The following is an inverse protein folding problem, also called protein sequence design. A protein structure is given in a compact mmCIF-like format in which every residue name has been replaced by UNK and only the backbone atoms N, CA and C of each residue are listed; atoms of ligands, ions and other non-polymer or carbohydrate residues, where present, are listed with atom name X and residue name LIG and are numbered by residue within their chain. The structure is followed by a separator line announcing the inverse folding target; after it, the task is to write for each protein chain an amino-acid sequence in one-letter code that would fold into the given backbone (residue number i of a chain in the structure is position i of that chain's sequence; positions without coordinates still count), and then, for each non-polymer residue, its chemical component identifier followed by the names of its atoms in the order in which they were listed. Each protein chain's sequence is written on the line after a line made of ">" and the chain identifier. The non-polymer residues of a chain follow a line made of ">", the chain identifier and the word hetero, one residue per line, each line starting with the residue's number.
data_IF_110823282279
#
_entry.id   IF_110823282279
#
_cell.length_a   1.000
_cell.length_b   1.000
_cell.length_c   1.000
_cell.angle_alpha   90.00
_cell.angle_beta   90.00
_cell.angle_gamma   90.00
#
_symmetry.space_group_name_H-M   'P 1'
#
loop_
_entity.id
_entity.type
_entity.pdbx_description
1 polymer ?
#
# COMPACT_ATOMS: atom_id res chain seq x y z
N UNK A 1 -31.09 41.16 -61.66
CA UNK A 1 -29.58 41.39 -61.57
C UNK A 1 -28.61 40.31 -60.96
N UNK A 2 -28.05 39.76 -62.51
CA UNK A 2 -26.52 39.71 -62.47
C UNK A 2 -25.86 39.70 -61.14
N UNK A 3 -25.14 38.84 -60.64
CA UNK A 3 -24.47 37.68 -60.97
C UNK A 3 -22.81 38.13 -60.60
N UNK A 4 -22.14 37.04 -60.54
CA UNK A 4 -20.50 37.11 -60.84
C UNK A 4 -19.87 37.32 -58.39
N UNK A 5 -19.15 36.81 -58.44
CA UNK A 5 -18.36 34.97 -59.26
C UNK A 5 -16.58 35.52 -58.19
N UNK A 6 -15.64 34.70 -58.01
CA UNK A 6 -14.58 34.70 -57.93
C UNK A 6 -13.75 35.54 -56.60
N UNK A 7 -12.62 35.28 -55.82
CA UNK A 7 -11.79 34.20 -55.99
C UNK A 7 -9.97 34.88 -56.24
N UNK A 8 -9.18 34.55 -55.12
CA UNK A 8 -9.51 33.82 -53.63
C UNK A 8 -7.86 33.30 -53.22
N UNK A 9 -7.70 32.68 -52.68
CA UNK A 9 -5.85 32.11 -52.10
C UNK A 9 -5.08 32.71 -51.16
N UNK A 10 -4.86 32.37 -50.39
CA UNK A 10 -3.46 32.57 -49.09
C UNK A 10 -2.75 33.26 -48.57
N UNK A 11 -2.68 33.10 -47.30
CA UNK A 11 -1.49 32.74 -46.60
C UNK A 11 -0.33 33.57 -45.55
N UNK A 12 -0.31 33.05 -44.67
CA UNK A 12 1.14 33.43 -43.28
C UNK A 12 0.56 35.31 -43.05
N UNK A 13 1.31 35.53 -41.69
CA UNK A 13 2.34 34.91 -40.76
C UNK A 13 1.40 35.12 -39.33
N UNK A 14 1.97 34.29 -38.46
CA UNK A 14 1.95 34.17 -37.03
C UNK A 14 2.12 33.25 -36.34
N UNK A 15 3.34 33.17 -35.99
CA UNK A 15 3.41 32.10 -34.79
C UNK A 15 2.49 32.05 -33.58
N UNK A 16 2.18 31.53 -32.96
CA UNK A 16 1.69 30.86 -31.50
C UNK A 16 2.60 30.72 -31.02
N UNK A 17 3.54 30.82 -29.99
CA UNK A 17 3.99 29.54 -28.98
C UNK A 17 3.35 29.29 -28.27
N UNK A 18 2.75 28.26 -28.38
CA UNK A 18 1.94 27.02 -27.40
C UNK A 18 2.59 26.36 -26.51
N UNK A 19 2.71 26.99 -25.12
CA UNK A 19 3.51 26.06 -24.12
C UNK A 19 2.46 25.17 -23.61
N UNK A 20 3.16 24.16 -23.82
CA UNK A 20 2.80 22.80 -23.51
C UNK A 20 2.58 22.63 -21.86
N UNK A 21 1.44 22.82 -21.17
CA UNK A 21 1.01 22.71 -19.21
C UNK A 21 1.07 20.94 -19.87
N UNK A 22 2.34 20.90 -19.09
CA UNK A 22 2.28 19.21 -18.23
C UNK A 22 1.31 19.06 -17.20
N UNK A 23 0.41 18.71 -17.80
CA UNK A 23 -0.95 18.35 -17.01
C UNK A 23 -0.15 16.95 -15.82
N UNK A 24 0.29 17.21 -14.86
CA UNK A 24 0.72 16.10 -13.62
C UNK A 24 -0.62 16.79 -12.73
N UNK A 25 -1.90 15.81 -13.03
CA UNK A 25 -2.75 16.17 -11.82
C UNK A 25 -2.47 14.84 -11.04
N UNK A 26 -1.57 15.75 -10.18
CA UNK A 26 -1.79 14.97 -8.56
C UNK A 26 -2.43 14.66 -8.26
N UNK A 27 -3.00 13.47 -7.48
CA UNK A 27 -4.12 12.83 -6.99
C UNK A 27 -4.11 13.25 -5.53
N UNK A 28 -4.93 14.46 -5.82
CA UNK A 28 -6.02 14.66 -4.35
C UNK A 28 -6.78 13.78 -4.41
N UNK A 29 -6.66 12.77 -3.26
CA UNK A 29 -7.26 11.78 -3.23
C UNK A 29 -8.94 12.19 -2.20
N UNK A 30 -9.48 12.62 -2.83
CA UNK A 30 -10.98 13.01 -3.31
C UNK A 30 -11.42 11.85 -2.02
N UNK A 31 -12.08 11.86 -0.98
CA UNK A 31 -12.49 11.24 -0.32
C UNK A 31 -14.08 11.21 -0.16
N UNK A 32 -14.70 11.16 -0.94
CA UNK A 32 -16.33 11.39 -1.24
C UNK A 32 -16.82 11.11 -0.15
N UNK A 33 -16.83 11.43 0.71
CA UNK A 33 -17.80 11.56 2.19
C UNK A 33 -19.39 11.84 2.13
N UNK A 34 -19.86 10.72 1.07
CA UNK A 34 -21.26 10.21 1.16
C UNK A 34 -21.74 8.86 1.41
N UNK A 35 -22.60 8.31 2.09
CA UNK A 35 -22.90 6.69 2.54
C UNK A 35 -23.27 6.25 1.22
N UNK A 36 -23.23 5.11 1.57
CA UNK A 36 -24.63 4.53 2.25
C UNK A 36 -24.15 2.80 2.81
N UNK A 37 -25.54 2.44 3.55
CA UNK A 37 -25.22 1.32 4.80
C UNK A 37 -26.06 0.22 3.78
N UNK A 38 -25.32 -0.86 4.43
CA UNK A 38 -26.05 -2.30 3.64
C UNK A 38 -26.17 -3.77 4.66
N UNK A 39 -26.95 -2.82 5.93
CA UNK A 39 -27.11 -4.35 6.97
C UNK A 39 -27.90 -4.78 6.58
N UNK A 40 -27.03 -5.98 6.38
CA UNK A 40 -27.49 -7.89 6.32
C UNK A 40 -26.93 -8.61 7.56
N UNK A 41 -27.71 -8.71 8.50
CA UNK A 41 -27.59 -9.70 9.35
C UNK A 41 -29.22 -10.21 9.52
N UNK A 42 -29.35 -11.49 9.03
CA UNK A 42 -30.15 -12.41 9.60
C UNK A 42 -30.36 -12.53 10.73
N UNK A 43 -31.62 -12.99 11.66
CA UNK A 43 -32.46 -12.76 12.90
C UNK A 43 -31.72 -14.03 13.52
N UNK A 44 -31.30 -14.45 14.41
CA UNK A 44 -31.29 -15.61 15.18
C UNK A 44 -31.50 -14.67 16.76
N UNK A 45 -32.56 -14.87 17.36
CA UNK A 45 -33.16 -14.89 18.78
C UNK A 45 -31.86 -15.82 19.96
N UNK A 46 -31.13 -15.37 20.47
CA UNK A 46 -30.80 -16.14 21.74
C UNK A 46 -31.48 -15.39 23.14
N UNK A 47 -31.93 -16.60 23.94
CA UNK A 47 -33.10 -15.77 25.07
C UNK A 47 -31.86 -15.40 26.61
N UNK A 48 -31.68 -14.35 26.72
CA UNK A 48 -31.18 -13.90 27.87
C UNK A 48 -32.34 -14.68 29.11
N UNK A 49 -31.31 -15.19 29.95
CA UNK A 49 -32.02 -16.14 30.83
C UNK A 49 -31.12 -15.65 32.08
N UNK A 50 -32.00 -15.17 33.59
CA UNK A 50 -31.18 -13.99 34.59
C UNK A 50 -31.03 -15.05 35.65
N UNK A 51 -30.14 -14.96 36.23
CA UNK A 51 -29.31 -15.74 37.36
C UNK A 51 -28.73 -14.18 37.90
N UNK A 52 -29.45 -14.23 39.08
CA UNK A 52 -29.06 -12.99 39.97
C UNK A 52 -28.06 -13.67 41.22
N UNK A 53 -27.24 -13.29 41.27
CA UNK A 53 -26.73 -12.82 42.74
C UNK A 53 -26.29 -12.20 42.86
N UNK A 54 -26.28 -11.91 44.75
CA UNK A 54 -25.93 -10.61 45.57
C UNK A 54 -24.26 -10.12 45.37
N UNK A 55 -25.13 -8.34 45.44
CA UNK A 55 -23.39 -8.03 46.08
C UNK A 55 -23.25 -8.18 47.20
N UNK A 56 -22.13 -8.15 47.85
CA UNK A 56 -21.71 -8.25 49.13
C UNK A 56 -20.32 -7.09 49.11
N UNK A 57 -20.25 -6.01 49.88
CA UNK A 57 -19.17 -5.14 50.10
C UNK A 57 -18.07 -5.90 51.24
N UNK A 58 -16.59 -5.80 50.79
CA UNK A 58 -15.76 -5.68 51.45
C UNK A 58 -14.65 -4.17 51.51
N UNK A 59 -14.09 -4.37 52.33
CA UNK A 59 -14.00 -2.72 52.69
C UNK A 59 -12.06 -2.45 52.04
N UNK A 60 -12.02 -1.45 52.02
CA UNK A 60 -10.79 -0.76 51.22
C UNK A 60 -9.70 -1.48 52.19
N UNK A 61 -8.67 -1.98 51.84
CA UNK A 61 -7.19 -1.99 52.08
C UNK A 61 -6.43 -1.63 50.88
N UNK A 62 -5.78 -0.63 50.92
CA UNK A 62 -4.43 -0.22 50.24
C UNK A 62 -3.37 -0.89 50.46
N UNK A 63 -2.90 -1.39 49.64
CA UNK A 63 -1.69 -1.89 49.88
C UNK A 63 -1.05 -1.28 49.14
N UNK A 64 0.28 0.17 49.56
CA UNK A 64 1.64 0.20 48.61
C UNK A 64 2.77 -0.45 48.50
N UNK A 65 2.24 -0.65 47.25
CA UNK A 65 3.58 -1.52 46.52
C UNK A 65 4.15 -0.90 45.93
N UNK A 66 5.68 -0.86 46.95
CA UNK A 66 6.30 0.25 46.10
C UNK A 66 7.36 -0.36 44.54
N UNK A 67 7.70 0.12 43.75
CA UNK A 67 8.48 -0.09 42.93
C UNK A 67 9.92 -0.29 43.07
N UNK A 68 9.66 -1.65 42.99
CA UNK A 68 11.03 -2.51 42.75
C UNK A 68 11.62 -2.07 41.92
N UNK A 69 12.84 -1.80 41.71
CA UNK A 69 13.92 -0.80 40.28
C UNK A 69 14.43 -2.59 39.87
N UNK A 70 13.54 -2.61 38.54
CA UNK A 70 14.18 -3.71 37.78
C UNK A 70 15.28 -2.42 37.03
N UNK A 71 16.02 -2.90 37.56
CA UNK A 71 17.71 -2.56 37.22
C UNK A 71 18.03 -3.46 35.85
N UNK A 72 18.64 -3.50 34.73
CA UNK A 72 19.06 -3.53 34.10
C UNK A 72 18.93 -4.98 33.86
N UNK A 73 17.40 -5.23 33.23
CA UNK A 73 17.52 -6.70 32.01
C UNK A 73 18.07 -6.75 30.62
N UNK A 74 19.10 -6.91 30.44
CA UNK A 74 19.51 -6.55 29.21
C UNK A 74 18.68 -7.72 27.91
N UNK A 75 18.12 -7.47 26.98
CA UNK A 75 17.16 -8.12 26.46
C UNK A 75 18.07 -9.36 25.86
N UNK A 76 17.75 -10.74 26.43
CA UNK A 76 18.18 -11.82 25.84
C UNK A 76 17.33 -11.96 24.47
N UNK A 77 17.66 -11.54 23.44
CA UNK A 77 17.08 -11.35 22.10
C UNK A 77 17.07 -12.61 21.26
N UNK A 78 16.04 -13.56 21.47
CA UNK A 78 15.91 -14.66 20.68
C UNK A 78 16.41 -14.85 19.16
N UNK A 79 17.23 -15.21 18.98
CA UNK A 79 17.84 -15.70 17.77
C UNK A 79 17.13 -15.50 16.39
N UNK A 80 16.06 -16.02 16.47
CA UNK A 80 14.89 -15.83 15.76
C UNK A 80 14.15 -14.33 15.62
N UNK A 81 14.40 -13.58 16.67
CA UNK A 81 13.89 -12.14 16.15
C UNK A 81 15.58 -11.31 16.25
N UNK A 82 16.28 -11.80 16.53
CA UNK A 82 17.63 -11.35 15.43
C UNK A 82 17.53 -11.66 14.09
N UNK A 83 17.03 -12.94 13.53
CA UNK A 83 17.38 -13.20 12.38
C UNK A 83 15.90 -12.48 11.69
N UNK A 84 14.95 -12.38 11.75
CA UNK A 84 13.62 -11.62 11.49
C UNK A 84 13.83 -10.30 11.11
N UNK A 85 15.10 -9.29 12.21
CA UNK A 85 15.08 -8.12 11.47
C UNK A 85 16.42 -8.04 10.76
N UNK A 86 17.26 -8.94 11.17
CA UNK A 86 18.77 -8.86 9.69
C UNK A 86 17.50 -9.24 8.10
N UNK A 87 16.31 -10.10 8.04
CA UNK A 87 15.85 -10.45 7.00
C UNK A 87 14.73 -9.06 6.49
N UNK A 88 14.34 -8.46 7.50
CA UNK A 88 13.86 -6.81 7.11
C UNK A 88 14.78 -6.17 6.59
N UNK A 89 15.98 -5.52 6.94
CA UNK A 89 17.12 -4.88 6.88
C UNK A 89 17.26 -5.20 5.71
N UNK A 90 17.60 -6.41 5.15
CA UNK A 90 18.14 -7.33 4.03
C UNK A 90 17.29 -7.01 2.91
N UNK A 91 15.83 -7.37 3.36
CA UNK A 91 14.45 -7.38 2.16
C UNK A 91 14.78 -5.59 1.95
N UNK A 92 14.84 -4.64 2.53
CA UNK A 92 14.63 -3.34 2.05
C UNK A 92 15.87 -3.07 1.21
N UNK A 93 17.06 -3.69 1.82
CA UNK A 93 17.98 -3.13 0.78
C UNK A 93 17.86 -3.52 -0.80
N UNK A 94 17.39 -5.13 -0.69
CA UNK A 94 17.13 -5.68 -2.31
C UNK A 94 16.13 -5.01 -2.85
N UNK A 95 15.38 -4.71 -2.21
CA UNK A 95 14.40 -3.96 -2.73
C UNK A 95 14.74 -2.26 -3.54
N UNK A 96 15.32 -1.66 -2.63
CA UNK A 96 16.68 -0.27 -3.16
C UNK A 96 16.94 -0.33 -4.24
N UNK A 97 17.69 -1.54 -3.67
CA UNK A 97 18.65 -2.23 -4.74
C UNK A 97 17.88 -2.70 -6.57
N UNK A 98 16.84 -2.91 -6.67
CA UNK A 98 16.36 -3.31 -7.54
C UNK A 98 15.34 -2.01 -8.13
N UNK A 99 14.85 -0.93 -7.65
CA UNK A 99 14.43 0.14 -8.10
C UNK A 99 15.57 0.98 -8.12
N UNK A 100 16.62 0.78 -8.37
CA UNK A 100 17.67 1.98 -8.40
C UNK A 100 17.43 3.13 -9.29
N UNK A 101 18.09 3.99 -9.45
CA UNK A 101 18.11 4.61 -10.55
C UNK A 101 18.97 4.71 -11.43
N UNK A 102 19.67 3.40 -11.07
CA UNK A 102 20.93 2.74 -12.26
C UNK A 102 19.91 2.21 -13.49
N UNK A 103 18.88 1.49 -12.81
CA UNK A 103 18.28 0.53 -13.91
C UNK A 103 17.18 1.44 -14.49
N UNK A 104 17.16 1.56 -15.79
CA UNK A 104 16.60 1.80 -16.90
C UNK A 104 14.97 1.55 -16.47
N UNK A 105 13.57 2.11 -16.65
CA UNK A 105 12.48 1.30 -16.12
C UNK A 105 12.20 0.17 -16.86
N UNK A 106 12.29 0.04 -17.71
CA UNK A 106 12.18 -1.41 -18.96
C UNK A 106 12.74 -2.35 -18.03
N UNK A 107 14.44 -2.30 -17.60
CA UNK A 107 14.65 -3.73 -16.72
C UNK A 107 14.58 -4.23 -15.62
N UNK A 108 13.34 -3.22 -14.61
CA UNK A 108 12.74 -3.64 -13.41
C UNK A 108 11.95 -4.61 -13.58
N UNK A 109 12.00 -5.79 -12.48
CA UNK A 109 11.28 -6.44 -12.38
C UNK A 109 10.02 -6.58 -11.16
N UNK A 110 9.12 -5.98 -11.71
CA UNK A 110 7.87 -6.04 -11.16
C UNK A 110 7.87 -6.89 -9.90
N UNK A 111 7.90 -7.95 -10.39
CA UNK A 111 7.71 -9.93 -8.96
C UNK A 111 8.84 -9.32 -8.35
N UNK A 112 9.88 -8.93 -8.73
CA UNK A 112 11.17 -9.18 -7.69
C UNK A 112 10.69 -7.86 -6.34
N UNK A 113 10.08 -6.94 -7.18
CA UNK A 113 10.15 -6.01 -6.34
C UNK A 113 9.37 -5.56 -5.13
N UNK A 114 7.76 -6.65 -5.70
CA UNK A 114 7.21 -6.61 -5.08
C UNK A 114 7.14 -7.90 -3.63
N UNK A 115 7.83 -9.23 -4.26
CA UNK A 115 8.21 -9.74 -3.55
C UNK A 115 9.39 -9.25 -2.43
N UNK A 116 10.41 -8.86 -2.52
CA UNK A 116 10.89 -8.10 -1.39
C UNK A 116 10.23 -7.03 -0.57
N UNK A 117 8.97 -6.63 -1.01
CA UNK A 117 7.85 -5.65 -0.17
C UNK A 117 7.34 -6.95 0.98
N UNK A 118 6.83 -7.98 0.37
CA UNK A 118 5.85 -8.80 0.76
C UNK A 118 7.09 -9.95 1.99
N UNK A 119 8.27 -10.05 2.21
CA UNK A 119 9.15 -10.56 2.75
C UNK A 119 9.44 -9.79 3.75
N UNK A 120 9.86 -8.18 3.23
CA UNK A 120 10.07 -7.63 4.61
C UNK A 120 8.77 -7.04 5.42
N UNK A 121 7.32 -7.38 4.91
CA UNK A 121 6.18 -6.79 5.63
C UNK A 121 5.78 -8.40 6.67
N UNK A 122 6.44 -9.74 6.17
CA UNK A 122 6.30 -10.86 6.67
C UNK A 122 7.30 -10.96 7.47
N UNK A 123 8.31 -10.97 7.48
CA UNK A 123 9.66 -11.03 8.75
C UNK A 123 9.14 -10.09 9.58
N UNK A 124 8.45 -8.62 9.53
CA UNK A 124 8.29 -7.84 10.48
C UNK A 124 7.09 -8.22 11.37
N UNK A 125 5.85 -9.04 10.42
CA UNK A 125 5.39 -9.79 11.24
C UNK A 125 5.17 -10.96 12.25
N UNK A 126 6.32 -11.75 11.74
CA UNK A 126 7.29 -13.04 12.27
C UNK A 126 7.75 -12.03 13.35
N UNK A 127 8.55 -10.99 12.99
CA UNK A 127 9.56 -10.60 14.11
C UNK A 127 8.59 -10.54 15.41
N UNK A 128 7.06 -9.42 15.14
CA UNK A 128 6.21 -9.34 16.51
C UNK A 128 5.63 -10.61 17.01
N UNK A 129 5.41 -11.58 16.46
CA UNK A 129 4.82 -12.99 17.18
C UNK A 129 5.99 -13.07 17.65
N UNK A 130 7.46 -13.33 17.28
CA UNK A 130 8.50 -13.46 18.51
C UNK A 130 8.21 -12.97 19.81
N UNK A 131 8.21 -11.78 19.35
CA UNK A 131 8.38 -10.79 20.81
C UNK A 131 7.08 -11.00 21.48
N UNK A 132 6.31 -11.34 21.31
CA UNK A 132 4.92 -11.26 21.88
C UNK A 132 5.42 -12.79 22.43
N UNK A 133 5.62 -13.93 22.02
CA UNK A 133 5.53 -14.87 22.60
C UNK A 133 6.86 -14.81 23.62
N UNK A 134 7.70 -14.00 23.77
CA UNK A 134 8.56 -13.48 24.74
C UNK A 134 8.11 -13.34 25.67
N UNK A 135 7.10 -11.72 25.75
CA UNK A 135 6.65 -11.17 26.55
C UNK A 135 6.03 -12.05 27.12
N UNK A 136 5.04 -12.94 26.35
CA UNK A 136 3.76 -14.44 27.34
C UNK A 136 5.10 -15.13 28.18
N UNK A 137 6.43 -15.11 27.65
CA UNK A 137 6.92 -16.82 28.28
C UNK A 137 7.78 -15.76 29.78
N UNK A 138 8.13 -14.43 29.25
CA UNK A 138 9.03 -13.79 30.75
C UNK A 138 7.39 -13.87 31.91
N UNK A 139 5.77 -13.08 31.49
CA UNK A 139 4.90 -12.93 32.29
C UNK A 139 4.87 -14.64 32.90
N UNK A 140 4.94 -15.58 32.02
CA UNK A 140 4.44 -16.81 32.73
C UNK A 140 5.61 -17.72 33.26
N UNK A 141 6.53 -16.27 33.98
CA UNK A 141 8.25 -17.52 34.61
C UNK A 141 7.62 -18.26 36.11
N UNK A 142 6.72 -17.88 36.73
CA UNK A 142 6.20 -19.32 37.89
C UNK A 142 6.36 -20.54 36.87
N UNK A 143 5.69 -20.75 36.00
CA UNK A 143 6.19 -22.24 35.36
C UNK A 143 7.49 -22.38 34.50
N UNK A 144 8.16 -23.50 34.49
CA UNK A 144 9.15 -23.78 33.81
C UNK A 144 8.45 -24.27 32.80
N UNK A 145 9.08 -24.81 30.79
CA UNK A 145 9.19 -25.39 30.41
C UNK A 145 9.87 -25.03 29.13
N UNK A 146 10.29 -26.03 28.81
CA UNK A 146 11.91 -26.39 27.76
C UNK A 146 12.06 -25.96 26.65
N UNK A 147 13.12 -25.90 26.35
CA UNK A 147 14.42 -25.10 25.84
C UNK A 147 14.78 -26.46 24.50
N UNK A 148 13.50 -26.46 23.61
CA UNK A 148 13.66 -27.05 22.18
C UNK A 148 14.13 -26.29 21.40
N UNK A 149 15.25 -25.57 20.99
CA UNK A 149 15.92 -24.92 19.92
C UNK A 149 16.32 -25.70 19.67
N UNK A 150 15.16 -25.56 18.04
CA UNK A 150 16.36 -26.33 16.85
C UNK A 150 16.79 -25.18 16.89
N UNK A 151 18.38 -25.58 16.42
CA UNK A 151 19.15 -25.19 15.71
C UNK A 151 18.78 -24.48 14.23
N UNK A 152 18.55 -23.46 13.93
CA UNK A 152 18.03 -22.95 12.09
C UNK A 152 19.10 -22.79 11.68
N UNK A 153 19.34 -23.51 9.88
CA UNK A 153 20.62 -23.19 9.61
C UNK A 153 20.25 -21.81 8.70
N UNK A 154 21.26 -21.16 8.31
CA UNK A 154 21.10 -19.31 7.93
C UNK A 154 20.73 -19.64 6.87
N UNK A 155 20.31 -20.67 5.96
CA UNK A 155 20.28 -20.39 4.53
C UNK A 155 19.13 -21.09 3.48
N UNK A 156 17.88 -20.80 4.28
CA UNK A 156 16.18 -20.79 3.87
C UNK A 156 16.48 -19.03 4.38
N UNK A 157 16.06 -18.40 3.25
CA UNK A 157 15.42 -17.25 3.62
C UNK A 157 13.91 -16.99 4.46
N UNK A 158 13.29 -16.46 4.71
CA UNK A 158 11.91 -16.32 5.01
C UNK A 158 10.69 -16.71 4.20
N UNK A 159 10.32 -18.06 4.16
CA UNK A 159 9.50 -18.57 3.23
C UNK A 159 8.13 -17.99 3.07
N UNK A 160 8.09 -17.70 1.99
CA UNK A 160 6.96 -16.52 1.25
C UNK A 160 6.11 -17.68 0.83
N UNK A 161 5.03 -18.22 2.07
CA UNK A 161 3.93 -19.25 1.99
C UNK A 161 4.87 -20.68 1.81
N UNK A 162 6.25 -20.87 2.25
CA UNK A 162 6.74 -22.14 1.93
C UNK A 162 7.40 -22.34 0.79
N UNK A 163 8.05 -20.72 -0.35
CA UNK A 163 8.75 -21.09 -1.09
C UNK A 163 9.61 -19.30 -0.77
N UNK A 164 10.92 -19.65 -2.11
CA UNK A 164 11.93 -18.02 -1.56
C UNK A 164 11.46 -18.15 -3.03
N UNK A 165 12.02 -16.21 -3.15
CA UNK A 165 12.07 -15.64 -4.71
C UNK A 165 11.86 -16.32 -6.09
N UNK A 166 13.15 -16.86 -6.27
CA UNK A 166 13.44 -17.91 -7.05
C UNK A 166 12.32 -18.89 -7.43
N UNK A 167 11.45 -19.56 -6.50
CA UNK A 167 11.13 -20.43 -6.75
C UNK A 167 8.95 -19.77 -7.39
N UNK A 168 9.20 -18.67 -6.69
CA UNK A 168 8.02 -17.15 -7.07
C UNK A 168 7.97 -17.25 -8.38
N UNK A 169 8.91 -16.94 -8.99
CA UNK A 169 9.60 -16.48 -10.34
C UNK A 169 9.26 -18.11 -11.25
N UNK A 170 10.20 -18.96 -10.85
CA UNK A 170 9.63 -20.16 -11.83
C UNK A 170 8.07 -20.71 -11.48
N UNK A 171 6.92 -20.60 -10.56
CA UNK A 171 6.00 -20.30 -10.72
C UNK A 171 5.25 -19.74 -11.62
N UNK A 172 6.17 -18.16 -12.12
CA UNK A 172 5.56 -17.55 -12.94
C UNK A 172 5.79 -18.04 -14.52
N UNK A 173 6.92 -18.56 -14.45
CA UNK A 173 7.57 -19.23 -15.33
C UNK A 173 6.82 -20.66 -15.84
N UNK A 174 6.44 -21.25 -15.20
CA UNK A 174 5.85 -22.46 -15.48
C UNK A 174 4.26 -22.33 -16.08
N UNK A 175 3.60 -20.75 -15.15
CA UNK A 175 2.09 -20.37 -15.50
C UNK A 175 2.33 -19.84 -16.98
N UNK A 176 3.58 -19.16 -17.62
CA UNK A 176 3.97 -18.98 -19.05
C UNK A 176 4.00 -19.89 -19.56
N UNK A 177 4.75 -21.18 -19.36
CA UNK A 177 4.52 -22.70 -20.62
C UNK A 177 3.68 -23.18 -20.50
N UNK A 178 2.34 -22.92 -19.37
CA UNK A 178 1.43 -23.45 -19.82
C UNK A 178 0.26 -22.50 -20.80
N UNK A 179 0.70 -21.44 -21.23
CA UNK A 179 0.26 -20.60 -22.04
C UNK A 179 0.60 -20.76 -23.20
N UNK A 180 2.36 -21.36 -23.26
CA UNK A 180 2.48 -21.54 -24.18
C UNK A 180 2.37 -23.06 -25.11
N UNK A 181 2.25 -24.29 -24.26
CA UNK A 181 1.45 -25.70 -24.33
C UNK A 181 -0.28 -24.98 -25.00
N UNK A 182 -1.02 -24.55 -24.41
CA UNK A 182 -2.13 -24.11 -25.12
C UNK A 182 -2.07 -23.53 -25.84
N UNK A 183 -1.11 -22.09 -26.87
CA UNK A 183 -1.09 -21.94 -27.58
C UNK A 183 -0.65 -22.98 -29.58
N UNK A 184 0.53 -24.03 -28.41
CA UNK A 184 0.71 -24.98 -29.55
C UNK A 184 -0.01 -25.59 -29.63
N UNK A 185 -0.97 -26.39 -28.48
CA UNK A 185 -2.52 -27.08 -28.71
C UNK A 185 -3.68 -26.97 -29.65
N UNK A 186 -3.45 -25.49 -29.86
CA UNK A 186 -4.62 -25.34 -30.75
C UNK A 186 -4.10 -24.52 -32.09
N UNK A 187 -2.87 -24.85 -32.47
CA UNK A 187 -2.27 -24.38 -33.63
C UNK A 187 -2.51 -22.60 -33.76
N UNK A 188 -2.38 -22.35 -33.06
CA UNK A 188 -2.42 -20.56 -32.78
C UNK A 188 -1.25 -19.91 -33.54
N UNK A 189 -1.27 -19.24 -33.94
CA UNK A 189 -0.07 -18.78 -35.30
C UNK A 189 0.31 -17.40 -34.59
N UNK A 190 0.48 -16.66 -34.81
CA UNK A 190 0.58 -15.04 -34.80
C UNK A 190 -0.50 -13.86 -34.47
N UNK A 191 -1.54 -14.55 -34.71
CA UNK A 191 -2.68 -13.24 -34.48
C UNK A 191 -2.71 -13.12 -32.47
N UNK A 192 -2.45 -11.79 -32.03
CA UNK A 192 -2.65 -11.49 -30.95
C UNK A 192 -3.91 -11.78 -30.15
N UNK A 193 -4.97 -11.62 -30.74
CA UNK A 193 -6.43 -11.90 -30.24
C UNK A 193 -6.72 -13.59 -29.37
N UNK A 194 -6.18 -14.31 -30.55
CA UNK A 194 -6.09 -15.87 -29.84
C UNK A 194 -4.93 -15.75 -29.30
N UNK A 195 -4.13 -15.37 -28.94
CA UNK A 195 -2.84 -15.55 -28.01
C UNK A 195 -3.40 -14.86 -26.48
N UNK A 196 -3.61 -13.75 -26.89
CA UNK A 196 -4.45 -12.93 -25.36
C UNK A 196 -5.50 -14.15 -25.04
N UNK A 197 -6.74 -14.77 -25.88
CA UNK A 197 -7.33 -15.53 -25.09
C UNK A 197 -6.93 -17.14 -24.51
N UNK A 198 -5.58 -17.52 -25.09
CA UNK A 198 -4.73 -18.72 -24.51
C UNK A 198 -4.34 -18.10 -22.90
N UNK A 199 -3.76 -16.54 -23.07
CA UNK A 199 -3.39 -15.99 -21.70
C UNK A 199 -4.53 -15.98 -20.84
N UNK A 200 -5.80 -16.20 -21.00
CA UNK A 200 -7.27 -15.44 -20.31
C UNK A 200 -7.49 -16.78 -19.64
N UNK A 201 -7.40 -17.86 -20.46
CA UNK A 201 -8.06 -19.55 -20.06
C UNK A 201 -7.00 -19.96 -19.21
N UNK A 202 -5.50 -19.79 -19.19
CA UNK A 202 -4.77 -20.30 -18.75
C UNK A 202 -5.31 -19.58 -17.15
N UNK A 203 -4.91 -18.53 -17.15
CA UNK A 203 -5.25 -17.70 -16.14
C UNK A 203 -6.54 -17.67 -15.14
N UNK A 204 -7.16 -17.68 -15.93
CA UNK A 204 -8.56 -17.70 -15.38
C UNK A 204 -9.84 -18.84 -15.34
N UNK A 205 -9.37 -19.80 -16.17
CA UNK A 205 -10.02 -21.29 -16.43
C UNK A 205 -9.40 -22.41 -15.85
N UNK A 206 -8.38 -22.57 -16.16
CA UNK A 206 -7.17 -23.49 -15.74
C UNK A 206 -7.17 -22.95 -14.30
N UNK A 207 -6.06 -22.11 -14.14
CA UNK A 207 -5.52 -21.84 -12.84
C UNK A 207 -6.55 -21.11 -11.83
N UNK A 208 -7.89 -20.49 -12.60
CA UNK A 208 -8.74 -19.95 -11.30
C UNK A 208 -8.25 -18.63 -10.65
N UNK A 209 -8.03 -17.57 -11.20
CA UNK A 209 -7.38 -16.66 -11.00
C UNK A 209 -8.60 -15.78 -10.82
N UNK A 210 -9.07 -15.13 -9.59
CA UNK A 210 -10.39 -14.41 -9.23
C UNK A 210 -9.96 -13.01 -8.54
N UNK A 211 -10.68 -12.14 -9.31
CA UNK A 211 -10.51 -10.63 -8.85
C UNK A 211 -11.27 -10.35 -7.54
N UNK A 212 -10.52 -9.97 -6.14
CA UNK A 212 -11.36 -9.78 -5.74
C UNK A 212 -12.08 -8.22 -5.74
N UNK A 213 -13.12 -7.81 -4.86
CA UNK A 213 -13.98 -6.67 -5.42
C UNK A 213 -13.60 -5.25 -4.01
N UNK A 214 -12.64 -6.01 -2.70
CA UNK A 214 -12.56 -4.83 -2.10
C UNK A 214 -11.16 -5.35 -1.44
N UNK A 215 -10.57 -4.20 -1.16
CA UNK A 215 -9.82 -4.02 0.04
C UNK A 215 -10.06 -4.46 1.07
N UNK A 216 -10.31 -6.08 1.88
CA UNK A 216 -10.62 -6.07 2.94
C UNK A 216 -9.36 -7.54 3.27
N UNK A 217 -8.86 -8.19 2.33
CA UNK A 217 -8.36 -9.53 2.32
C UNK A 217 -6.86 -8.54 1.89
N UNK A 218 -5.93 -8.60 3.18
CA UNK A 218 -4.47 -8.47 2.57
C UNK A 218 -3.10 -9.12 1.85
N UNK A 219 -3.78 -10.52 1.64
CA UNK A 219 -3.57 -11.47 1.24
C UNK A 219 -3.92 -11.36 -0.56
N UNK A 220 -4.90 -10.52 -1.16
CA UNK A 220 -4.83 -10.27 -2.37
C UNK A 220 -3.84 -8.84 -2.69
N UNK A 221 -3.04 -8.37 -2.09
CA UNK A 221 -1.99 -7.15 -2.48
C UNK A 221 -0.93 -7.70 -2.07
N UNK A 222 -0.22 -9.16 -2.16
CA UNK A 222 0.88 -9.51 -1.80
C UNK A 222 1.15 -10.68 -2.92
N UNK A 223 1.93 -10.85 -3.90
CA UNK A 223 2.34 -11.86 -4.77
C UNK A 223 2.28 -13.11 -4.98
N UNK A 224 3.08 -13.49 -3.94
CA UNK A 224 3.03 -14.70 -3.20
C UNK A 224 1.96 -15.22 -3.04
N UNK A 225 1.02 -14.07 -2.50
CA UNK A 225 -0.31 -14.85 -1.67
C UNK A 225 -1.46 -15.17 -2.60
N UNK A 226 -1.39 -14.08 -3.56
CA UNK A 226 -1.79 -14.24 -4.88
C UNK A 226 -1.97 -15.32 -5.82
N UNK A 227 -0.63 -15.91 -6.13
CA UNK A 227 0.11 -17.00 -6.42
C UNK A 227 -0.55 -17.81 -5.83
N UNK A 228 -0.36 -18.04 -4.22
CA UNK A 228 -1.05 -19.59 -3.63
C UNK A 228 -2.10 -19.52 -3.64
N UNK A 229 -3.14 -18.56 -3.59
CA UNK A 229 -5.22 -18.46 -3.03
C UNK A 229 -5.77 -17.98 -4.34
N UNK A 230 -4.90 -17.91 -5.01
CA UNK A 230 -5.90 -17.25 -7.08
C UNK A 230 -6.28 -16.31 -6.63
N UNK A 231 -6.78 -15.68 -5.24
CA UNK A 231 -7.26 -14.00 -5.22
C UNK A 231 -6.71 -13.10 -5.16
N UNK A 232 -6.93 -12.21 -5.79
CA UNK A 232 -5.90 -10.90 -6.43
C UNK A 232 -6.91 -9.68 -6.41
N UNK A 233 -6.10 -8.59 -5.88
CA UNK A 233 -6.26 -7.34 -6.25
C UNK A 233 -6.16 -6.89 -7.62
N UNK A 234 -7.11 -5.80 -8.15
CA UNK A 234 -7.12 -5.33 -9.35
C UNK A 234 -5.31 -5.07 -9.90
N UNK A 235 -4.84 -4.44 -9.55
CA UNK A 235 -3.40 -4.19 -9.41
C UNK A 235 -2.42 -5.61 -9.38
N UNK A 236 -2.77 -6.66 -8.89
CA UNK A 236 -1.83 -7.63 -8.69
C UNK A 236 -2.09 -8.80 -9.78
N UNK A 237 -3.58 -8.61 -10.65
CA UNK A 237 -3.71 -9.18 -11.09
C UNK A 237 -3.17 -8.91 -12.99
N UNK A 238 -2.62 -7.55 -12.94
CA UNK A 238 -2.55 -6.91 -13.94
C UNK A 238 -0.80 -6.71 -13.87
N UNK A 239 -0.67 -7.01 -12.54
CA UNK A 239 1.08 -7.45 -12.65
C UNK A 239 1.41 -9.00 -13.20
N UNK A 240 0.36 -9.54 -12.55
CA UNK A 240 0.35 -11.47 -12.93
C UNK A 240 0.42 -11.38 -14.37
N UNK A 241 -0.72 -10.61 -15.06
CA UNK A 241 -0.53 -10.76 -16.52
C UNK A 241 0.33 -10.00 -17.92
N UNK A 242 0.66 -8.81 -17.14
CA UNK A 242 1.83 -8.27 -17.40
C UNK A 242 3.06 -9.24 -17.43
N UNK A 243 3.30 -9.81 -16.05
CA UNK A 243 4.61 -11.11 -16.02
C UNK A 243 4.52 -11.58 -16.82
N UNK A 244 3.14 -12.46 -17.26
CA UNK A 244 3.27 -13.68 -17.87
C UNK A 244 3.25 -13.20 -19.05
N UNK A 245 2.89 -12.45 -20.18
CA UNK A 245 2.83 -11.85 -21.03
C UNK A 245 4.44 -11.31 -21.55
N UNK A 246 4.82 -11.13 -20.95
CA UNK A 246 6.28 -10.51 -21.12
C UNK A 246 7.18 -11.50 -21.25
N UNK A 247 6.75 -12.59 -20.38
CA UNK A 247 7.72 -13.96 -21.21
C UNK A 247 7.43 -14.38 -22.17
N UNK A 248 6.12 -13.95 -22.59
CA UNK A 248 5.73 -14.99 -23.64
C UNK A 248 5.86 -13.73 -24.95
N UNK A 249 7.31 -12.93 -24.61
CA UNK A 249 7.73 -11.18 -25.34
C UNK A 249 6.33 -10.43 -25.94
N UNK A 250 5.27 -10.44 -25.24
CA UNK A 250 4.30 -9.40 -25.39
C UNK A 250 4.06 -8.35 -24.57
N UNK A 251 4.44 -7.20 -25.10
CA UNK A 251 3.99 -5.66 -24.61
C UNK A 251 2.51 -5.41 -24.19
N UNK A 252 2.26 -5.71 -23.04
CA UNK A 252 0.79 -5.30 -22.70
C UNK A 252 1.47 -4.14 -21.73
N UNK A 253 0.57 -3.03 -21.49
CA UNK A 253 0.76 -1.83 -20.77
C UNK A 253 -0.15 -1.71 -20.04
N UNK A 254 -0.35 -0.83 -19.01
CA UNK A 254 -1.60 -0.46 -17.89
C UNK A 254 -1.82 1.05 -17.57
N UNK A 255 -2.69 1.49 -16.93
CA UNK A 255 -2.90 2.79 -16.63
C UNK A 255 -3.78 2.73 -15.58
N UNK A 256 -3.58 3.76 -14.16
CA UNK A 256 -4.87 3.60 -12.97
C UNK A 256 -5.72 4.67 -13.35
N UNK A 257 -6.97 4.20 -13.03
CA UNK A 257 -8.43 4.76 -13.16
C UNK A 257 -8.86 5.20 -12.24
N UNK A 258 -9.05 5.97 -11.35
CA UNK A 258 -9.46 6.01 -9.63
C UNK A 258 -9.02 4.99 -8.75
N UNK A 259 -9.68 4.21 -8.48
CA UNK A 259 -8.98 3.18 -6.98
C UNK A 259 -8.87 1.79 -8.43
N UNK A 260 -9.36 1.60 -9.55
CA UNK A 260 -8.93 0.54 -10.38
C UNK A 260 -7.33 0.98 -11.25
N UNK A 261 -6.92 -0.36 -11.83
CA UNK A 261 -5.85 -0.53 -12.62
C UNK A 261 -6.46 -1.36 -14.05
N UNK A 262 -6.00 -0.54 -15.48
CA UNK A 262 -6.77 -1.13 -16.32
C UNK A 262 -5.00 -1.69 -17.46
N UNK A 263 -5.54 -2.67 -17.94
CA UNK A 263 -4.45 -3.10 -18.74
C UNK A 263 -4.98 -3.76 -20.22
N UNK A 264 -3.82 -3.07 -20.97
CA UNK A 264 -4.34 -3.23 -22.78
C UNK A 264 -2.48 -3.62 -23.89
N UNK A 265 -2.74 -4.86 -24.69
CA UNK A 265 -1.89 -4.91 -25.51
C UNK A 265 -1.23 -3.57 -25.90
N UNK A 266 -0.04 -2.94 -26.23
CA UNK A 266 0.97 -1.55 -26.81
C UNK A 266 0.75 -1.56 -28.32
N UNK A 267 0.68 -3.01 -28.97
CA UNK A 267 0.29 -3.31 -30.38
C UNK A 267 -0.57 -3.75 -31.39
N UNK A 268 -2.08 -2.93 -31.08
CA UNK A 268 -2.99 -3.37 -31.79
C UNK A 268 -3.65 -2.09 -31.69
N UNK A 269 -4.35 -2.65 -32.81
CA UNK A 269 -5.79 -1.07 -33.43
C UNK A 269 -6.94 -1.59 -32.00
N UNK A 270 -6.92 -0.96 -31.14
CA UNK A 270 -8.21 -1.13 -30.16
C UNK A 270 -9.03 -1.33 -30.50
N UNK A 271 -9.71 -0.40 -31.50
CA UNK A 271 -11.03 -0.62 -32.18
C UNK A 271 -11.07 -1.95 -32.59
N UNK A 272 -10.36 -2.57 -33.49
CA UNK A 272 -10.77 -4.22 -33.85
C UNK A 272 -10.56 -4.60 -32.49
N UNK A 273 -9.55 -4.88 -31.79
CA UNK A 273 -9.65 -5.94 -30.41
C UNK A 273 -11.09 -5.17 -29.24
N UNK A 274 -11.43 -4.24 -30.04
CA UNK A 274 -13.02 -3.47 -29.10
C UNK A 274 -14.25 -4.27 -29.93
N UNK A 275 -14.23 -4.33 -31.18
CA UNK A 275 -15.55 -4.95 -32.19
C UNK A 275 -15.45 -6.54 -32.47
N UNK A 276 -14.01 -6.76 -32.50
CA UNK A 276 -14.05 -8.61 -32.89
C UNK A 276 -14.30 -9.34 -31.58
N UNK A 277 -13.90 -8.38 -30.26
CA UNK A 277 -13.96 -9.54 -28.83
C UNK A 277 -14.81 -8.43 -28.06
N UNK A 278 -16.60 -9.58 -28.27
CA UNK A 278 -17.54 -8.78 -27.26
C UNK A 278 -17.17 -9.08 -26.15
N UNK A 279 -16.31 -8.37 -25.24
CA UNK A 279 -16.62 -9.04 -24.23
C UNK A 279 -15.95 -9.52 -23.43
N UNK A 280 -15.21 -10.80 -23.88
CA UNK A 280 -14.29 -11.98 -23.56
C UNK A 280 -13.44 -12.07 -23.21
N UNK A 281 -12.58 -11.30 -24.03
CA UNK A 281 -11.24 -11.57 -23.53
C UNK A 281 -10.51 -10.95 -22.64
N UNK A 282 -9.80 -9.83 -23.17
CA UNK A 282 -9.27 -8.69 -21.70
C UNK A 282 -9.74 -7.97 -21.42
N UNK A 283 -11.08 -7.23 -21.88
CA UNK A 283 -11.98 -6.57 -21.34
C UNK A 283 -12.74 -7.41 -20.39
N UNK A 284 -13.16 -8.59 -20.55
CA UNK A 284 -14.38 -8.74 -19.62
C UNK A 284 -13.50 -9.26 -18.27
N UNK A 285 -12.40 -9.93 -18.36
CA UNK A 285 -12.01 -10.50 -16.90
C UNK A 285 -11.09 -9.84 -16.06
N UNK A 286 -10.08 -9.00 -16.50
CA UNK A 286 -9.07 -8.26 -16.33
C UNK A 286 -9.82 -6.89 -15.28
N UNK A 287 -10.38 -6.34 -16.89
CA UNK A 287 -10.88 -4.60 -16.88
C UNK A 287 -12.57 -4.97 -16.74
N UNK A 288 -13.32 -5.58 -16.59
CA UNK A 288 -14.37 -5.75 -17.19
C UNK A 288 -15.36 -5.67 -16.07
N UNK A 289 -14.96 -6.61 -14.92
CA UNK A 289 -15.52 -5.77 -13.60
C UNK A 289 -15.50 -4.23 -12.94
N UNK A 290 -14.61 -3.91 -13.85
CA UNK A 290 -14.40 -1.79 -13.26
C UNK A 290 -15.02 -1.15 -14.02
N UNK A 291 -15.77 -1.72 -15.09
CA UNK A 291 -16.24 -1.35 -16.65
C UNK A 291 -17.66 -1.37 -16.14
N UNK A 292 -17.97 -2.66 -15.92
CA UNK A 292 -19.06 -2.88 -15.77
C UNK A 292 -20.28 -2.18 -14.25
N UNK A 293 -19.47 -1.85 -13.04
CA UNK A 293 -19.76 -1.22 -12.39
C UNK A 293 -20.16 0.21 -12.55
N UNK A 294 -21.18 0.92 -12.31
CA UNK A 294 -21.29 2.38 -12.68
C UNK A 294 -20.86 3.38 -11.90
N UNK A 295 -20.45 2.83 -10.29
CA UNK A 295 -19.59 4.13 -9.43
C UNK A 295 -18.32 3.81 -9.76
N UNK A 296 -17.48 3.22 -10.74
CA UNK A 296 -16.00 3.07 -10.93
C UNK A 296 -15.73 4.17 -11.60
N UNK A 297 -14.89 4.73 -11.70
CA UNK A 297 -14.58 6.08 -13.04
C UNK A 297 -13.56 5.21 -14.00
N UNK A 298 -13.65 3.84 -13.94
CA UNK A 298 -13.51 2.96 -15.21
C UNK A 298 -14.61 3.10 -16.39
N UNK A 299 -16.05 3.16 -15.58
CA UNK A 299 -17.26 2.45 -16.22
C UNK A 299 -17.36 3.13 -17.50
N UNK A 300 -16.56 5.02 -16.94
CA UNK A 300 -16.76 6.29 -18.60
C UNK A 300 -15.72 6.02 -19.61
N UNK A 301 -15.00 4.98 -19.73
CA UNK A 301 -13.73 4.36 -20.93
C UNK A 301 -14.20 4.12 -21.30
N UNK A 302 -13.81 4.25 -22.96
CA UNK A 302 -14.36 3.51 -23.92
C UNK A 302 -12.90 2.92 -24.43
N UNK A 303 -12.96 1.99 -25.72
CA UNK A 303 -11.57 2.34 -26.04
C UNK A 303 -10.65 3.19 -26.81
N UNK A 304 -11.85 4.03 -26.96
CA UNK A 304 -10.82 5.41 -27.73
C UNK A 304 -10.07 6.12 -26.73
N UNK A 305 -10.92 6.21 -25.47
CA UNK A 305 -10.65 7.01 -24.33
C UNK A 305 -9.26 6.59 -23.40
N UNK A 306 -9.15 4.74 -23.86
CA UNK A 306 -7.58 4.88 -22.71
C UNK A 306 -6.35 5.04 -23.90
N UNK A 307 -6.54 5.07 -25.44
CA UNK A 307 -5.55 6.21 -25.89
C UNK A 307 -5.05 7.40 -25.56
N UNK A 308 -5.82 7.95 -24.75
CA UNK A 308 -5.21 9.21 -24.03
C UNK A 308 -4.85 9.16 -22.49
N UNK A 309 -4.69 7.96 -21.82
CA UNK A 309 -4.70 7.65 -20.61
C UNK A 309 -2.85 7.75 -20.74
N UNK A 310 -2.40 8.16 -19.97
CA UNK A 310 -0.73 8.32 -19.38
C UNK A 310 -0.61 6.36 -19.22
N UNK A 311 0.54 6.11 -20.12
CA UNK A 311 0.63 4.76 -19.80
C UNK A 311 1.48 4.90 -18.73
N UNK A 312 1.07 3.76 -17.16
CA UNK A 312 2.21 3.54 -16.08
C UNK A 312 3.65 3.29 -16.02
N UNK A 313 4.38 3.76 -15.64
CA UNK A 313 5.93 2.81 -15.73
C UNK A 313 6.08 2.02 -15.14
N UNK A 314 7.03 0.75 -14.84
CA UNK A 314 7.25 -0.08 -14.03
C UNK A 314 6.87 0.33 -12.48
N UNK A 315 8.10 1.52 -12.30
CA UNK A 315 7.81 2.19 -10.95
C UNK A 315 6.57 2.48 -10.66
N UNK A 316 5.77 3.32 -11.52
CA UNK A 316 4.47 3.57 -11.09
C UNK A 316 3.23 2.44 -10.83
N UNK A 317 3.49 1.27 -11.59
CA UNK A 317 2.71 0.47 -11.19
C UNK A 317 3.05 -0.46 -9.82
N UNK A 318 4.34 -0.40 -9.48
CA UNK A 318 4.52 -0.58 -7.94
C UNK A 318 4.38 0.35 -7.12
N UNK A 319 4.06 1.46 -7.50
CA UNK A 319 3.61 3.01 -6.68
C UNK A 319 2.68 2.61 -5.99
N UNK A 320 1.73 2.17 -7.64
CA UNK A 320 0.08 1.60 -7.39
C UNK A 320 0.08 0.87 -5.96
N UNK A 321 0.73 -0.32 -6.69
CA UNK A 321 0.49 -1.31 -5.60
C UNK A 321 1.06 -1.21 -4.25
N UNK A 322 2.06 -0.38 -3.51
CA UNK A 322 2.55 0.41 -2.42
C UNK A 322 1.12 1.15 -1.91
N UNK A 323 0.67 2.00 -2.75
CA UNK A 323 -0.75 3.02 -2.29
C UNK A 323 -2.03 2.05 -2.02
N UNK A 324 -1.93 1.33 -2.16
CA UNK A 324 -2.92 0.23 -1.65
C UNK A 324 -3.10 -0.48 -0.72
N UNK A 325 -1.24 -0.65 -0.31
CA UNK A 325 -0.70 -1.33 1.01
C UNK A 325 -1.04 -0.44 1.70
N UNK A 326 -0.31 1.20 1.54
CA UNK A 326 -0.96 2.26 2.47
C UNK A 326 -2.61 2.14 2.91
N UNK A 327 -3.29 2.04 1.48
CA UNK A 327 -4.67 2.41 2.14
C UNK A 327 -5.49 1.24 3.05
N UNK A 328 -4.97 0.15 2.68
CA UNK A 328 -5.47 -0.77 3.33
C UNK A 328 -4.92 -0.97 4.56
N UNK A 329 -3.83 -0.80 5.14
CA UNK A 329 -3.08 -0.99 6.92
C UNK A 329 -3.27 0.51 7.53
N UNK A 330 -3.96 1.78 6.44
CA UNK A 330 -4.61 2.81 7.56
C UNK A 330 -6.35 2.74 7.63
N UNK A 331 -6.76 2.16 6.78
CA UNK A 331 -8.21 1.66 6.93
C UNK A 331 -8.31 0.65 8.27
N UNK A 332 -7.29 -0.44 8.01
CA UNK A 332 -7.31 -1.10 9.32
C UNK A 332 -6.78 -0.19 11.09
N UNK A 333 -5.79 0.67 11.13
CA UNK A 333 -5.06 1.06 11.82
C UNK A 333 -6.38 1.96 12.40
N UNK A 334 -6.44 2.73 11.80
CA UNK A 334 -7.66 3.91 12.10
C UNK A 334 -9.46 2.98 12.13
N UNK A 335 -9.44 1.94 12.11
CA UNK A 335 -10.92 1.15 12.37
C UNK A 335 -11.80 1.82 13.38
N UNK A 336 -11.53 2.05 14.82
CA UNK A 336 -11.85 2.85 15.89
C UNK A 336 -12.39 4.43 15.24
N UNK A 337 -11.59 5.07 14.70
CA UNK A 337 -11.91 6.41 13.62
C UNK A 337 -12.29 6.93 12.41
N UNK A 338 -13.59 5.94 12.13
CA UNK A 338 -13.96 6.34 10.37
C UNK A 338 -13.84 7.91 10.18
N UNK A 339 -13.56 7.64 8.93
CA UNK A 339 -13.19 8.92 8.55
C UNK A 339 -12.08 9.54 8.41
N UNK A 340 -11.01 9.21 9.46
CA UNK A 340 -9.55 9.66 9.83
C UNK A 340 -9.14 9.54 8.66
N UNK A 341 -8.16 10.91 7.98
CA UNK A 341 -7.26 10.76 6.88
C UNK A 341 -6.10 11.27 7.63
N UNK A 342 -4.97 10.56 6.87
CA UNK A 342 -3.57 10.88 7.50
C UNK A 342 -3.33 12.44 7.86
N UNK A 343 -4.04 12.96 6.57
CA UNK A 343 -4.01 14.53 6.07
C UNK A 343 -4.81 15.50 7.36
N UNK A 344 -5.90 14.47 8.06
CA UNK A 344 -6.72 15.60 9.06
C UNK A 344 -6.04 16.89 10.10
N UNK A 345 -5.13 16.38 10.45
CA UNK A 345 -4.71 16.74 11.54
C UNK A 345 -3.99 18.63 10.68
N UNK A 346 -4.06 18.31 9.63
CA UNK A 346 -3.71 19.35 8.98
C UNK A 346 -5.19 20.46 8.37
N UNK A 347 -6.47 19.61 8.08
CA UNK A 347 -7.48 20.60 8.08
C UNK A 347 -7.98 21.18 9.68
N UNK A 348 -7.23 20.89 10.29
CA UNK A 348 -7.85 21.29 11.60
C UNK A 348 -6.85 23.05 12.16
N UNK A 349 -6.23 23.38 11.34
CA UNK A 349 -5.76 24.49 11.12
C UNK A 349 -6.44 25.73 11.17
N UNK A 350 -7.15 25.73 9.99
CA UNK A 350 -8.48 26.83 9.62
C UNK A 350 -9.62 27.44 10.37
N UNK A 351 -9.66 26.59 10.96
CA UNK A 351 -11.01 26.82 12.78
C UNK A 351 -10.76 27.44 13.82
N UNK A 352 -10.41 28.77 13.52
CA UNK A 352 -9.76 29.36 14.81
C UNK A 352 -11.19 30.08 15.26
N UNK A 353 -12.08 29.70 15.23
CA UNK A 353 -13.06 30.06 16.28
C UNK A 353 -13.73 28.67 16.89
N UNK A 354 -13.30 27.93 16.57
CA UNK A 354 -13.59 26.58 18.20
C UNK A 354 -13.59 26.91 19.27
N UNK A 355 -13.42 27.28 20.57
CA UNK A 355 -12.77 27.86 21.79
C UNK A 355 -11.88 26.40 21.57
N UNK A 356 -10.59 26.95 22.06
CA UNK A 356 -9.42 26.43 22.20
C UNK A 356 -9.39 25.60 23.76
N UNK A 357 -10.15 24.63 24.48
CA UNK A 357 -10.23 24.09 25.95
C UNK A 357 -9.00 23.83 25.44
N UNK A 358 -8.08 24.56 26.95
CA UNK A 358 -6.55 24.61 26.95
C UNK A 358 -6.58 22.79 27.56
N UNK A 359 -6.46 21.56 27.21
CA UNK A 359 -5.82 20.72 26.95
C UNK A 359 -5.56 19.14 26.27
N UNK A 360 -5.87 19.50 24.86
CA UNK A 360 -6.45 18.81 23.84
C UNK A 360 -4.62 17.99 23.41
N UNK A 361 -3.74 18.57 23.92
CA UNK A 361 -2.37 18.12 23.63
C UNK A 361 -2.12 16.35 23.33
N UNK A 362 -3.23 16.01 24.18
CA UNK A 362 -3.54 14.21 24.46
C UNK A 362 -3.88 13.76 22.96
N UNK A 363 -4.86 14.53 22.39
CA UNK A 363 -5.63 13.85 21.53
C UNK A 363 -5.11 13.23 19.94
N UNK A 364 -3.84 12.53 19.95
CA UNK A 364 -3.44 12.00 18.57
C UNK A 364 -4.61 10.90 18.73
N UNK A 365 -5.59 10.50 17.92
CA UNK A 365 -6.49 9.69 17.35
C UNK A 365 -5.87 8.01 18.23
N UNK A 366 -6.33 7.22 18.96
CA UNK A 366 -5.85 5.82 19.41
C UNK A 366 -5.64 4.72 17.69
N UNK A 367 -4.70 4.66 17.06
CA UNK A 367 -4.15 3.98 15.91
C UNK A 367 -3.60 2.64 16.26
N UNK A 368 -4.06 1.46 15.92
CA UNK A 368 -3.89 0.16 15.79
C UNK A 368 -1.54 0.00 15.86
N UNK A 369 -1.16 0.27 16.45
CA UNK A 369 0.36 0.57 16.10
C UNK A 369 1.01 -0.38 14.99
N UNK A 370 0.73 -1.66 14.83
CA UNK A 370 1.03 -2.77 13.98
C UNK A 370 0.55 -2.55 12.63
N UNK A 371 -0.52 -1.95 12.65
CA UNK A 371 -0.89 -1.74 11.31
C UNK A 371 -0.78 -0.16 11.13
N UNK A 372 -0.35 0.64 11.59
CA UNK A 372 0.47 1.97 11.58
C UNK A 372 1.61 1.95 11.32
N UNK A 373 2.50 1.00 11.53
CA UNK A 373 3.54 0.93 11.12
C UNK A 373 3.78 0.17 9.75
N UNK A 374 2.99 -0.73 9.37
CA UNK A 374 3.01 -1.62 7.89
C UNK A 374 2.53 -0.45 6.85
N UNK A 375 1.75 0.74 7.28
CA UNK A 375 1.47 1.74 6.61
C UNK A 375 2.78 2.82 6.30
N UNK A 376 3.55 2.95 7.54
CA UNK A 376 4.35 3.89 7.41
C UNK A 376 5.64 2.94 6.60
N UNK A 377 5.42 1.83 7.20
CA UNK A 377 6.75 1.26 6.24
C UNK A 377 6.40 0.81 4.45
N UNK A 378 5.09 0.77 4.24
CA UNK A 378 4.86 1.25 2.82
C UNK A 378 4.94 2.69 1.88
N UNK A 379 4.36 3.63 3.08
CA UNK A 379 4.63 4.66 2.69
C UNK A 379 5.97 5.23 2.32
N UNK A 380 7.31 4.63 3.23
CA UNK A 380 8.76 4.96 3.09
C UNK A 380 9.43 3.94 1.75
N UNK A 381 8.25 3.07 1.42
CA UNK A 381 8.64 2.06 0.36
C UNK A 381 8.57 3.25 -0.74
N UNK A 382 7.32 4.17 -0.78
CA UNK A 382 7.03 5.10 -2.17
C UNK A 382 7.72 5.84 -2.50
N UNK A 383 8.20 6.44 -0.71
CA UNK A 383 9.11 7.59 -0.81
C UNK A 383 10.32 7.63 -1.54
N UNK A 384 10.95 6.36 -1.28
CA UNK A 384 12.15 5.55 -1.59
C UNK A 384 11.86 5.55 -3.44
N UNK A 385 11.22 5.12 -3.68
CA UNK A 385 10.64 5.26 -4.93
C UNK A 385 10.70 6.38 -5.98
N UNK A 386 10.04 7.36 -5.25
CA UNK A 386 9.49 8.75 -5.46
C UNK A 386 9.91 9.33 -4.92
N UNK A 387 11.29 9.91 -4.60
CA UNK A 387 11.70 10.83 -3.65
C UNK A 387 11.94 12.29 -3.71
N UNK A 388 11.56 12.65 -4.73
CA UNK A 388 10.94 14.08 -5.48
C UNK A 388 9.37 14.60 -5.10
N UNK A 389 8.52 13.45 -5.24
CA UNK A 389 6.98 13.76 -5.06
C UNK A 389 6.63 13.99 -3.66
N UNK A 390 6.59 15.63 -3.13
CA UNK A 390 6.66 16.18 -1.72
C UNK A 390 5.36 15.61 -1.21
N UNK A 391 4.05 15.23 -2.24
CA UNK A 391 3.16 14.59 -1.70
C UNK A 391 3.27 13.00 -0.81
N UNK A 392 4.37 12.87 -1.48
CA UNK A 392 4.60 11.27 -0.35
C UNK A 392 5.44 11.61 0.87
N UNK A 393 5.72 12.45 0.52
CA UNK A 393 7.22 13.16 1.71
C UNK A 393 6.18 13.38 3.18
N UNK A 394 5.04 14.50 2.78
CA UNK A 394 4.28 14.90 3.12
C UNK A 394 3.24 13.57 4.10
N UNK A 395 2.76 12.59 3.25
CA UNK A 395 2.22 11.72 4.15
C UNK A 395 2.85 10.83 4.66
N UNK A 396 4.47 10.32 4.59
CA UNK A 396 5.16 9.61 5.43
C UNK A 396 5.49 10.65 6.59
N UNK A 397 5.60 11.80 6.37
CA UNK A 397 5.70 12.65 7.49
C UNK A 397 4.16 12.95 8.45
N UNK A 398 3.29 12.61 8.05
CA UNK A 398 1.97 12.44 8.67
C UNK A 398 1.81 11.52 9.60
N UNK A 399 2.29 9.86 8.89
CA UNK A 399 1.95 9.04 9.32
C UNK A 399 3.49 8.81 10.54
N UNK A 400 4.52 8.92 10.65
CA UNK A 400 5.42 9.22 11.71
C UNK A 400 5.15 10.26 12.76
N UNK A 401 4.01 11.06 12.65
CA UNK A 401 3.27 12.04 13.71
C UNK A 401 2.36 10.80 14.24
N UNK A 402 1.78 10.59 13.94
CA UNK A 402 0.88 9.59 14.05
C UNK A 402 1.40 8.63 15.19
N UNK A 403 2.41 8.10 14.78
CA UNK A 403 3.61 7.00 15.54
C UNK A 403 4.38 7.44 16.66
N UNK A 404 3.87 8.77 16.46
CA UNK A 404 4.68 9.97 17.72
C UNK A 404 6.06 9.61 17.36
N UNK A 405 6.73 9.71 16.43
CA UNK A 405 8.25 9.70 16.17
C UNK A 405 8.18 10.97 15.57
N UNK A 406 8.06 11.95 16.48
CA UNK A 406 8.20 13.45 16.15
C UNK A 406 9.38 13.82 15.50
N UNK A 407 10.89 13.67 16.08
CA UNK A 407 12.15 13.65 15.28
C UNK A 407 12.16 13.83 14.07
N UNK A 408 11.59 12.71 13.40
CA UNK A 408 11.72 12.12 12.31
C UNK A 408 10.46 12.61 11.22
N UNK A 409 9.60 12.76 11.60
CA UNK A 409 8.15 13.67 11.05
C UNK A 409 8.37 14.62 11.45
N UNK A 410 9.35 15.72 12.07
CA UNK A 410 9.83 17.20 11.78
C UNK A 410 10.89 17.11 10.72
N UNK A 411 11.49 16.18 10.59
CA UNK A 411 12.68 16.41 9.48
C UNK A 411 12.06 15.93 8.03
N UNK A 412 11.09 14.96 8.11
CA UNK A 412 10.18 14.97 6.64
C UNK A 412 9.60 15.88 6.25
N UNK A 413 8.76 16.58 7.03
CA UNK A 413 7.87 17.71 6.74
C UNK A 413 8.41 18.77 6.65
N UNK A 414 9.61 18.69 7.41
CA UNK A 414 11.03 20.24 6.94
C UNK A 414 11.02 20.22 5.73
N UNK A 415 11.90 18.87 5.23
CA UNK A 415 12.09 18.71 3.78
C UNK A 415 10.87 18.71 2.74
N UNK A 416 9.69 18.10 3.07
CA UNK A 416 8.50 18.22 2.32
C UNK A 416 8.18 19.90 1.92
N UNK A 417 8.29 20.78 3.36
CA UNK A 417 7.79 22.35 2.64
C UNK A 417 8.75 22.64 1.63
N UNK A 418 10.16 22.26 1.41
CA UNK A 418 11.13 22.95 0.79
C UNK A 418 10.65 22.54 -0.15
N UNK A 419 9.99 21.62 -1.02
CA UNK A 419 9.38 21.15 -2.39
C UNK A 419 8.23 20.48 -2.69
N UNK A 420 7.24 21.46 -1.77
CA UNK A 420 6.15 21.93 -2.52
C UNK A 420 5.83 23.03 -2.82
N UNK A 421 4.70 23.59 -3.49
CA UNK A 421 3.89 24.37 -3.75
C UNK A 421 4.00 25.25 -1.96
N UNK A 422 3.92 26.58 -2.64
CA UNK A 422 3.68 27.82 -1.89
C UNK A 422 2.46 27.11 -1.03
N UNK A 423 1.62 27.59 -1.58
CA UNK A 423 0.19 27.08 -0.50
C UNK A 423 -0.47 26.14 -0.07
N UNK A 424 0.70 24.59 -0.33
CA UNK A 424 0.69 23.72 0.52
C UNK A 424 1.88 23.64 1.83
N UNK A 425 2.84 24.28 1.48
CA UNK A 425 3.93 24.87 1.78
C UNK A 425 3.22 25.79 3.40
N UNK A 426 2.46 26.93 3.15
CA UNK A 426 2.09 27.61 4.14
C UNK A 426 0.95 26.70 4.99
N UNK A 427 0.36 26.01 4.57
CA UNK A 427 -0.31 25.02 5.42
C UNK A 427 -0.14 24.01 6.40
N UNK A 428 1.20 23.75 5.68
CA UNK A 428 2.19 22.91 6.75
C UNK A 428 2.87 23.24 7.59
N UNK A 429 3.85 24.76 7.54
CA UNK A 429 4.12 25.55 8.57
C UNK A 429 3.58 25.26 9.70
N UNK A 430 2.63 26.21 10.33
CA UNK A 430 2.26 25.98 11.53
C UNK A 430 1.93 24.70 11.87
N UNK A 431 2.00 23.67 11.18
CA UNK A 431 1.89 21.99 11.59
C UNK A 431 3.35 21.70 11.77
N UNK A 432 4.33 22.01 11.29
CA UNK A 432 5.58 21.74 11.93
C UNK A 432 6.37 22.35 13.24
N UNK A 433 5.69 23.90 13.34
CA UNK A 433 6.09 24.53 14.20
C UNK A 433 5.29 23.51 15.34
N UNK A 434 3.93 23.46 15.39
CA UNK A 434 3.29 22.71 16.58
C UNK A 434 4.01 21.41 16.97
N UNK A 435 4.61 20.81 15.88
CA UNK A 435 5.50 19.48 16.23
C UNK A 435 7.02 19.56 16.69
N UNK A 436 7.77 20.40 16.32
CA UNK A 436 8.52 21.32 17.55
C UNK A 436 8.11 21.06 18.43
N UNK A 437 6.75 21.59 19.02
CA UNK A 437 6.62 21.98 20.27
C UNK A 437 6.46 20.73 21.01
N UNK A 438 5.53 19.33 20.10
CA UNK A 438 5.67 18.58 20.67
C UNK A 438 6.79 17.45 21.24
N UNK A 439 7.89 17.46 20.23
CA UNK A 439 8.80 17.04 20.11
C UNK A 439 9.91 17.67 21.52
N UNK A 440 9.65 19.04 21.81
CA UNK A 440 10.42 19.41 23.17
C UNK A 440 9.84 19.22 24.40
N UNK A 441 8.19 18.79 24.60
CA UNK A 441 7.31 18.05 25.33
C UNK A 441 7.62 16.75 26.22
N UNK A 442 8.12 15.70 24.90
CA UNK A 442 8.54 14.68 24.88
C UNK A 442 9.95 14.41 25.62
N UNK A 443 10.60 15.41 25.36
CA UNK A 443 12.20 15.36 25.89
C UNK A 443 11.90 15.75 27.37
N UNK A 444 10.65 16.62 28.02
CA UNK A 444 10.76 16.94 29.13
C UNK A 444 10.51 15.59 29.95
N UNK A 445 9.64 14.42 29.55
CA UNK A 445 9.13 13.39 29.85
C UNK A 445 10.09 12.78 30.65
N UNK A 446 11.33 12.60 30.15
CA UNK A 446 12.57 11.99 30.07
C UNK A 446 13.45 12.00 31.23
N UNK A 447 13.49 13.69 32.35
CA UNK A 447 14.42 13.80 32.95
C UNK A 447 15.21 12.87 34.25
N UNK A 448 14.54 11.74 33.97
CA UNK A 448 14.87 10.72 35.66
C UNK A 448 15.75 9.95 35.93
N UNK A 449 16.35 10.32 34.89
CA UNK A 449 17.97 9.88 34.66
C UNK A 449 19.36 10.28 34.75
N UNK A 450 19.14 11.57 34.82
CA UNK A 450 20.37 12.24 34.33
C UNK A 450 20.91 12.79 35.86
N UNK A 451 21.99 12.19 36.40
CA UNK A 451 22.71 12.53 37.21
C UNK A 451 22.17 13.57 38.23
N UNK A 452 22.45 13.81 39.84
CA UNK A 452 22.60 14.17 40.67
C UNK A 452 23.73 15.10 40.41
N UNK A 453 22.98 16.80 40.03
CA UNK A 453 23.66 17.91 40.17
C UNK A 453 24.41 18.49 41.58
N UNK A 454 25.55 18.22 41.37
CA UNK A 454 25.96 18.13 42.94
C UNK A 454 26.96 19.87 42.76
N UNK A 455 26.30 20.34 43.63
CA UNK A 455 26.36 21.93 43.81
C UNK A 455 27.35 22.24 44.56
N UNK A 456 28.38 22.75 44.23
CA UNK A 456 30.06 22.81 45.09
C UNK A 456 29.20 23.67 46.78
#
# INVERSE_FOLDING_TARGET
>A
MMMMMIGGANASSGAMHVTMASLRTCGRYVFDGRNECLSVYGKRKMNNLLATTRIAALEKRRLSISPACSALAESRNSPRASFYKEVLEAARKKFTEEISFQSKDKDLSLAKALLYVAIEDEAFLAFNREMDALSLQNERRDTSSPSNVKEWDRMEAVPLAGKNINEWLVELDAIAKEVEAEIVSRDIGCDLVEVLDAVNKVLFELRGFKRSSVLVDSKCLYLHSVLSSRCASAILLGVIYIEVCRRLNLTVVGSQVGEEFLIWPQTGNLEELSKETSGHILFGVVNGKCMEDPRSKASDINSNSLLGLDIATNRDIIGVALGNLITLHWKRASRTNYGLMWTSPLSSVHNADEKFNKNDFSNVPLLRPRELRLATMASERLLILQPHNWAFRRDYGMMLYYSRDYDVAVQELSICMAFAPEEEAEVLEPFVEKLHLMRLESSWESPGQQGRLTVP
#
